data_IF_531048889256
#
_entry.id   IF_531048889256
#
_cell.length_a   1.000
_cell.length_b   1.000
_cell.length_c   1.000
_cell.angle_alpha   90.00
_cell.angle_beta   90.00
_cell.angle_gamma   90.00
#
_symmetry.space_group_name_H-M   'P 1'
#
loop_
_entity.id
_entity.type
_entity.pdbx_description
1 polymer ?
#
# COMPACT_ATOMS: atom_id res chain seq x y z
N UNK A 1 0.52 0.75 5.81
CA UNK A 1 1.42 -0.30 6.68
C UNK A 1 2.81 -0.87 5.43
N UNK A 2 1.96 -1.04 4.36
CA UNK A 2 2.82 -1.99 3.68
C UNK A 2 4.21 -0.97 3.27
N UNK A 3 3.85 0.12 3.03
CA UNK A 3 5.22 1.50 2.65
C UNK A 3 5.99 1.58 4.01
N UNK A 4 5.59 1.74 5.19
CA UNK A 4 6.30 1.34 6.36
C UNK A 4 7.14 -0.17 6.60
N UNK A 5 6.41 -1.35 6.28
CA UNK A 5 7.20 -2.44 6.11
C UNK A 5 8.45 -2.38 5.02
N UNK A 6 8.22 -2.01 4.27
CA UNK A 6 9.12 -1.80 3.51
C UNK A 6 10.29 -0.84 3.84
N UNK A 7 9.66 0.24 4.30
CA UNK A 7 10.69 0.98 4.75
C UNK A 7 11.83 0.35 5.69
N UNK A 8 11.15 -0.51 6.41
CA UNK A 8 11.89 -1.37 7.15
C UNK A 8 12.66 -2.46 6.68
N UNK A 9 12.19 -2.95 5.72
CA UNK A 9 12.96 -4.12 5.37
C UNK A 9 14.08 -3.23 4.58
N UNK A 10 14.02 -2.14 3.64
CA UNK A 10 15.64 -1.38 3.29
C UNK A 10 16.53 -1.25 4.68
N UNK A 11 16.15 -0.79 5.69
CA UNK A 11 17.21 -0.49 6.99
C UNK A 11 17.81 -1.59 7.24
N UNK A 12 16.73 -2.58 7.84
CA UNK A 12 17.61 -4.11 8.20
C UNK A 12 17.97 -4.61 7.33
N UNK A 13 17.66 -4.98 5.97
CA UNK A 13 18.14 -5.80 5.28
C UNK A 13 19.44 -5.39 4.62
N UNK A 14 20.19 -4.55 4.61
CA UNK A 14 21.63 -4.23 4.64
C UNK A 14 22.35 -4.07 6.35
N UNK A 15 22.01 -5.07 7.06
CA UNK A 15 22.63 -4.93 8.74
C UNK A 15 22.63 -6.75 8.41
N UNK A 16 24.38 -6.99 8.74
CA UNK A 16 24.64 -8.49 9.17
C UNK A 16 24.29 -9.43 10.83
N UNK A 17 23.76 -8.27 11.28
CA UNK A 17 23.16 -9.02 13.14
C UNK A 17 22.04 -10.48 12.83
N UNK A 18 22.00 -11.36 13.75
CA UNK A 18 21.13 -12.08 13.45
C UNK A 18 20.31 -11.65 13.91
N UNK A 19 19.64 -10.54 14.74
CA UNK A 19 18.49 -9.92 14.54
C UNK A 19 18.15 -9.12 13.54
N UNK A 20 18.77 -8.70 12.91
CA UNK A 20 18.32 -7.63 12.05
C UNK A 20 18.05 -8.68 10.57
N UNK A 21 18.85 -9.77 10.36
CA UNK A 21 18.57 -11.08 9.96
C UNK A 21 16.83 -11.62 10.03
N UNK A 22 16.71 -11.93 10.63
CA UNK A 22 15.69 -12.70 11.11
C UNK A 22 14.60 -11.43 11.07
N UNK A 23 14.44 -10.27 11.77
CA UNK A 23 13.48 -9.19 11.49
C UNK A 23 12.89 -8.77 10.16
N UNK A 24 14.22 -9.34 9.16
CA UNK A 24 14.21 -8.73 7.76
C UNK A 24 13.53 -9.88 6.93
N UNK A 25 13.89 -10.99 7.60
CA UNK A 25 13.08 -12.75 6.87
C UNK A 25 11.32 -12.62 7.23
N UNK A 26 11.19 -11.95 8.18
CA UNK A 26 10.27 -11.89 8.83
C UNK A 26 8.77 -10.84 7.68
N UNK A 27 9.58 -9.27 8.38
CA UNK A 27 9.03 -8.58 6.85
C UNK A 27 9.01 -8.89 5.68
N UNK A 28 9.95 -9.95 4.95
CA UNK A 28 9.70 -10.65 3.19
C UNK A 28 8.27 -10.80 3.31
N UNK A 29 7.90 -11.85 4.81
CA UNK A 29 6.91 -13.07 4.32
C UNK A 29 5.62 -12.05 4.85
N UNK A 30 5.92 -10.76 4.79
CA UNK A 30 4.61 -9.41 5.27
C UNK A 30 4.60 -8.81 4.01
N UNK A 31 5.43 -8.99 2.64
CA UNK A 31 5.43 -8.06 1.57
C UNK A 31 5.07 -9.01 0.56
N UNK A 32 5.93 -9.79 0.80
CA UNK A 32 6.01 -10.95 -0.53
C UNK A 32 4.94 -12.60 -0.45
N UNK A 33 4.75 -12.72 -1.49
CA UNK A 33 4.07 -14.17 -1.62
C UNK A 33 5.32 -15.31 -1.19
N UNK A 34 4.77 -16.18 0.07
CA UNK A 34 5.47 -17.16 -0.26
C UNK A 34 5.52 -18.67 -0.23
N UNK A 35 6.65 -19.54 -0.80
CA UNK A 35 6.10 -20.53 -1.55
C UNK A 35 5.66 -22.08 -0.55
N UNK A 36 5.63 -23.11 -0.59
CA UNK A 36 5.42 -23.98 0.33
C UNK A 36 5.83 -24.26 1.72
N UNK A 37 6.99 -24.26 1.59
CA UNK A 37 8.14 -24.06 2.53
C UNK A 37 8.52 -23.01 3.28
N UNK A 38 7.52 -21.76 3.13
CA UNK A 38 7.60 -20.19 3.53
C UNK A 38 8.67 -19.01 3.01
N UNK A 39 9.40 -19.57 1.88
CA UNK A 39 10.23 -18.87 1.63
C UNK A 39 9.64 -17.68 0.49
N UNK A 40 10.10 -16.50 0.88
CA UNK A 40 9.42 -15.60 -0.06
C UNK A 40 9.85 -15.57 -1.27
N UNK A 41 8.86 -15.42 -2.34
CA UNK A 41 8.66 -15.14 -3.97
C UNK A 41 8.63 -13.81 -4.12
N UNK A 42 9.98 -13.22 -4.36
CA UNK A 42 10.14 -11.68 -4.77
C UNK A 42 9.65 -10.75 -6.15
N UNK A 43 9.41 -12.09 -6.59
CA UNK A 43 8.44 -11.51 -8.06
C UNK A 43 6.92 -12.02 -7.71
N UNK A 44 6.61 -11.73 -6.85
CA UNK A 44 5.06 -11.99 -6.47
C UNK A 44 4.80 -11.29 -4.87
N UNK A 45 4.02 -10.11 -4.94
CA UNK A 45 3.45 -9.20 -3.59
C UNK A 45 2.90 -9.68 -2.90
N UNK A 46 2.23 -9.83 -1.87
CA UNK A 46 1.06 -10.48 -1.17
C UNK A 46 -0.44 -9.03 -1.40
N UNK A 47 -0.09 -8.32 -1.84
CA UNK A 47 -1.02 -7.14 -2.35
C UNK A 47 -1.06 -7.04 -3.37
N UNK A 48 -2.33 -6.81 -4.21
CA UNK A 48 -2.58 -6.25 -5.68
C UNK A 48 -4.32 -5.26 -5.44
N UNK A 49 -4.30 -4.47 -5.81
CA UNK A 49 -5.66 -3.28 -5.84
C UNK A 49 -5.96 -3.59 -7.61
N UNK A 50 -6.80 -3.90 -7.73
CA UNK A 50 -7.30 -3.43 -8.81
C UNK A 50 -7.45 -2.35 -9.29
N UNK A 51 -8.59 -1.77 -8.00
CA UNK A 51 -9.22 -0.53 -7.98
C UNK A 51 -8.16 0.97 -8.12
N UNK A 52 -7.09 0.59 -7.99
CA UNK A 52 -6.18 1.84 -7.70
C UNK A 52 -6.00 2.25 -9.78
N UNK A 53 -5.76 3.09 -9.80
CA UNK A 53 -5.74 3.84 -11.07
C UNK A 53 -4.15 3.12 -11.50
N UNK A 54 -3.77 3.16 -12.66
CA UNK A 54 -2.60 2.30 -13.30
C UNK A 54 -1.43 3.18 -13.14
N UNK A 55 -1.53 4.46 -12.93
CA UNK A 55 -0.19 5.12 -12.52
C UNK A 55 0.31 4.68 -11.12
N UNK A 56 -0.57 5.30 -9.91
CA UNK A 56 -0.90 5.03 -8.81
C UNK A 56 -0.15 3.43 -7.94
N UNK A 57 -1.30 2.65 -8.70
CA UNK A 57 -0.96 1.24 -8.39
C UNK A 57 0.40 0.70 -8.76
N UNK A 58 0.68 1.34 -10.14
CA UNK A 58 1.97 0.87 -10.62
C UNK A 58 3.63 1.39 -10.00
N UNK A 59 2.97 2.78 -9.34
CA UNK A 59 4.04 3.23 -8.57
C UNK A 59 4.36 2.75 -7.51
N UNK A 60 3.15 2.53 -6.82
CA UNK A 60 3.15 2.27 -5.10
C UNK A 60 3.54 0.51 -5.45
N UNK A 61 3.04 -0.31 -6.32
CA UNK A 61 4.27 -1.95 -6.43
C UNK A 61 5.71 -1.82 -6.81
N UNK A 62 6.28 -0.51 -7.62
CA UNK A 62 6.88 -0.55 -7.91
C UNK A 62 8.26 -0.42 -6.43
N UNK A 63 7.77 0.29 -5.74
CA UNK A 63 8.12 1.09 -4.50
C UNK A 63 8.36 -0.29 -3.32
N UNK A 64 7.38 -1.19 -3.44
CA UNK A 64 7.09 -2.57 -2.64
C UNK A 64 8.53 -3.51 -3.31
N UNK A 65 8.71 -3.54 -4.37
CA UNK A 65 9.61 -4.33 -5.17
C UNK A 65 10.87 -4.12 -5.05
N UNK A 66 10.92 -2.66 -5.20
CA UNK A 66 12.28 -2.47 -5.36
C UNK A 66 12.55 -1.41 -4.17
N UNK A 67 11.97 -1.12 -3.02
CA UNK A 67 12.36 0.06 -2.05
C UNK A 67 12.88 1.30 -2.50
N UNK A 68 12.70 1.40 -3.96
CA UNK A 68 13.52 3.05 -4.49
C UNK A 68 11.95 3.83 -5.40
N UNK A 69 12.53 5.15 -5.01
CA UNK A 69 11.41 6.30 -5.20
C UNK A 69 12.16 7.09 -5.93
N UNK A 70 12.28 7.70 -7.55
CA UNK A 70 12.60 8.78 -7.76
C UNK A 70 12.88 9.99 -7.30
N UNK A 71 13.70 10.77 -7.61
CA UNK A 71 13.85 12.03 -6.78
C UNK A 71 12.37 12.97 -7.10
N UNK A 72 12.25 12.79 -8.46
CA UNK A 72 11.45 13.65 -8.68
C UNK A 72 9.57 13.33 -8.38
N UNK A 73 9.39 12.44 -8.17
CA UNK A 73 8.14 11.27 -8.05
C UNK A 73 7.41 11.80 -6.72
N UNK A 74 6.59 12.98 -6.79
CA UNK A 74 5.69 13.98 -5.98
C UNK A 74 4.19 12.84 -5.42
N UNK A 75 4.02 11.79 -5.73
CA UNK A 75 2.82 10.98 -5.62
C UNK A 75 2.41 10.95 -4.03
N UNK A 76 1.61 10.78 -3.48
CA UNK A 76 1.81 10.63 -1.83
C UNK A 76 1.77 8.99 -2.15
N UNK A 77 2.02 8.12 -2.44
CA UNK A 77 3.52 6.83 -1.91
C UNK A 77 4.33 7.38 -1.88
N UNK A 78 4.99 7.65 -3.18
CA UNK A 78 6.33 8.16 -2.62
C UNK A 78 6.76 9.36 -1.74
N UNK A 79 6.14 10.16 -1.15
CA UNK A 79 6.30 10.96 -0.17
C UNK A 79 5.78 10.36 1.12
N UNK A 80 4.67 9.60 1.21
CA UNK A 80 4.69 8.51 2.14
C UNK A 80 5.82 7.53 2.60
N UNK A 81 6.58 7.15 1.62
CA UNK A 81 7.53 6.35 1.88
C UNK A 81 8.79 6.95 2.15
N UNK A 82 9.40 8.45 1.42
CA UNK A 82 9.96 8.78 2.01
C UNK A 82 10.35 9.17 3.72
N UNK A 83 8.77 10.11 3.96
CA UNK A 83 8.62 10.01 5.24
C UNK A 83 8.78 8.81 6.28
N UNK A 84 8.66 7.67 6.14
CA UNK A 84 8.79 6.63 6.82
C UNK A 84 10.15 5.80 6.61
N UNK A 85 10.40 6.43 5.53
CA UNK A 85 12.20 6.48 5.68
C UNK A 85 13.14 7.12 6.95
N UNK A 86 12.72 8.06 6.50
CA UNK A 86 13.09 9.27 7.36
C UNK A 86 12.42 9.16 9.09
N UNK A 87 11.70 8.83 9.31
CA UNK A 87 10.83 8.63 10.70
C UNK A 87 11.92 7.78 11.34
N UNK A 88 11.38 6.38 11.01
CA UNK A 88 12.53 5.24 11.22
C UNK A 88 13.63 5.34 11.22
N UNK A 89 14.58 6.32 10.92
CA UNK A 89 16.11 6.80 10.96
C UNK A 89 16.09 7.77 12.17
N UNK A 90 15.17 8.74 12.19
CA UNK A 90 14.92 9.74 13.54
C UNK A 90 14.26 8.76 14.77
N UNK A 91 13.72 7.89 14.75
CA UNK A 91 13.24 7.28 15.79
C UNK A 91 14.40 6.54 16.16
N UNK A 92 15.07 5.55 15.52
CA UNK A 92 15.84 4.86 15.72
C UNK A 92 16.94 5.49 16.64
N UNK A 93 17.87 6.61 16.02
CA UNK A 93 18.70 7.83 16.39
C UNK A 93 18.58 8.00 18.06
N UNK A 94 16.72 8.50 18.30
CA UNK A 94 16.24 8.62 19.65
C UNK A 94 16.50 7.57 20.47
N UNK A 95 15.92 6.35 19.90
CA UNK A 95 15.51 5.29 20.63
C UNK A 95 16.30 4.13 20.34
N UNK A 96 17.88 3.53 20.57
CA UNK A 96 18.94 2.86 20.24
C UNK A 96 18.34 1.24 20.25
N UNK A 97 17.86 1.26 21.22
CA UNK A 97 17.68 0.19 21.62
C UNK A 97 16.13 -0.01 21.14
N UNK A 98 15.21 0.37 20.84
CA UNK A 98 14.24 -0.27 19.81
C UNK A 98 13.94 -0.88 18.90
N UNK A 99 15.45 -1.10 17.85
CA UNK A 99 15.42 -1.14 17.23
C UNK A 99 15.40 -3.05 16.78
N UNK A 100 15.71 -4.20 17.74
CA UNK A 100 15.05 -5.18 17.98
C UNK A 100 13.75 -5.36 17.97
N UNK A 101 12.91 -4.17 18.43
CA UNK A 101 11.63 -4.29 18.98
C UNK A 101 10.31 -4.08 18.01
N UNK A 102 10.69 -2.72 17.59
CA UNK A 102 9.82 -1.77 17.07
C UNK A 102 9.37 -2.53 15.87
N UNK A 103 9.92 -2.98 14.54
CA UNK A 103 8.95 -3.66 13.54
C UNK A 103 8.53 -5.17 13.91
N UNK A 104 8.95 -5.69 15.14
CA UNK A 104 7.55 -6.97 15.47
C UNK A 104 6.97 -6.76 16.61
N UNK A 105 6.98 -5.01 16.99
CA UNK A 105 5.75 -4.46 17.89
C UNK A 105 4.91 -4.57 16.59
N UNK A 106 5.21 -3.88 15.88
CA UNK A 106 3.97 -3.59 14.88
C UNK A 106 3.46 -5.06 14.25
N UNK A 107 4.42 -5.78 13.55
CA UNK A 107 3.72 -6.86 12.92
C UNK A 107 2.99 -7.63 14.08
N UNK A 108 3.09 -8.05 14.97
CA UNK A 108 2.52 -9.03 16.34
C UNK A 108 1.27 -8.03 17.07
N UNK A 109 1.10 -6.50 17.37
CA UNK A 109 0.53 -6.09 18.11
C UNK A 109 -0.39 -5.05 17.38
N UNK A 110 -0.27 -4.71 16.13
CA UNK A 110 -1.05 -3.78 15.03
C UNK A 110 -2.21 -4.85 14.50
N UNK A 111 -3.47 -5.09 14.94
CA UNK A 111 -4.52 -5.71 14.80
C UNK A 111 -5.13 -5.47 13.41
N UNK A 112 -5.08 -5.93 12.64
CA UNK A 112 -5.56 -5.27 10.96
C UNK A 112 -7.11 -6.25 10.98
N UNK A 113 -7.95 -5.34 11.42
CA UNK A 113 -9.30 -6.27 10.98
C UNK A 113 -10.23 -5.87 9.11
N UNK A 114 -9.76 -7.39 9.14
CA UNK A 114 -10.33 -8.07 7.49
C UNK A 114 -11.75 -7.13 7.49
N UNK A 115 -12.44 -6.97 6.75
CA UNK A 115 -13.77 -6.77 6.25
C UNK A 115 -13.51 -7.21 4.67
N UNK A 116 -14.78 -8.06 4.66
CA UNK A 116 -14.88 -8.85 3.74
C UNK A 116 -16.62 -8.72 3.09
N UNK A 117 -16.89 -8.12 2.18
CA UNK A 117 -18.13 -7.43 1.64
C UNK A 117 -18.59 -8.46 0.34
N UNK A 118 -19.95 -8.90 0.41
CA UNK A 118 -20.39 -9.69 -0.66
C UNK A 118 -20.69 -9.39 -1.66
N UNK A 119 -20.79 -7.81 -1.52
CA UNK A 119 -20.36 -7.10 -3.37
C UNK A 119 -20.22 -5.75 -2.88
N UNK A 120 -19.90 -5.69 -4.44
CA UNK A 120 -18.97 -3.92 -4.35
C UNK A 120 -20.34 -3.07 -3.84
N UNK A 121 -21.53 -3.23 -3.73
CA UNK A 121 -22.03 -1.75 -2.99
C UNK A 121 -22.12 -1.98 -1.20
N UNK A 122 -21.73 -3.60 -1.07
CA UNK A 122 -21.77 -3.06 0.45
C UNK A 122 -20.75 -2.48 0.81
N UNK A 123 -19.43 -3.27 -0.32
CA UNK A 123 -17.83 -2.39 0.46
C UNK A 123 -18.26 -0.68 0.46
N UNK A 124 -18.61 -0.43 -0.46
CA UNK A 124 -18.63 1.02 -0.86
C UNK A 124 -19.35 1.81 0.58
N UNK A 125 -20.52 0.94 0.64
CA UNK A 125 -21.83 1.58 2.23
C UNK A 125 -20.43 1.56 3.02
N UNK A 126 -19.69 0.49 3.46
CA UNK A 126 -18.74 0.04 4.17
C UNK A 126 -17.94 1.27 4.84
N UNK A 127 -17.39 1.29 3.55
CA UNK A 127 -16.47 2.42 3.63
C UNK A 127 -16.77 3.25 3.58
N UNK A 128 -17.95 3.59 2.82
CA UNK A 128 -18.07 5.39 3.45
C UNK A 128 -18.92 5.79 4.88
N UNK A 129 -18.96 4.76 5.78
CA UNK A 129 -19.44 4.59 7.02
C UNK A 129 -17.96 4.45 7.79
N UNK A 130 -17.41 3.98 7.33
CA UNK A 130 -16.14 3.95 8.38
C UNK A 130 -15.21 5.39 7.93
N UNK A 131 -15.31 6.30 6.87
CA UNK A 131 -14.72 7.19 6.44
C UNK A 131 -14.94 7.98 6.83
N UNK A 132 -16.85 8.34 7.30
CA UNK A 132 -16.98 9.41 8.02
C UNK A 132 -16.42 9.44 9.36
N UNK A 133 -15.57 9.36 10.23
CA UNK A 133 -14.81 9.84 10.93
C UNK A 133 -13.27 10.26 10.88
N UNK A 134 -12.77 10.08 9.42
CA UNK A 134 -11.27 10.57 8.68
C UNK A 134 -11.53 11.31 7.75
N UNK A 135 -10.82 11.32 6.45
CA UNK A 135 -11.06 12.28 5.88
C UNK A 135 -12.24 11.86 4.71
N UNK A 136 -13.36 12.30 4.44
CA UNK A 136 -14.09 11.95 3.47
C UNK A 136 -14.18 11.55 2.56
N UNK A 137 -15.31 10.59 1.63
CA UNK A 137 -14.51 10.22 0.29
C UNK A 137 -15.08 11.53 -0.54
N UNK A 138 -14.04 11.93 -1.13
CA UNK A 138 -14.54 12.98 -2.57
C UNK A 138 -15.55 12.85 -3.33
N UNK A 139 -16.48 13.68 -3.95
CA UNK A 139 -17.75 13.42 -4.53
C UNK A 139 -17.60 12.93 -5.78
N UNK A 140 -15.96 13.26 -6.30
CA UNK A 140 -15.36 12.13 -7.40
C UNK A 140 -15.06 10.52 -7.03
N UNK A 141 -14.92 10.36 -5.71
CA UNK A 141 -14.28 8.87 -5.46
C UNK A 141 -15.70 8.17 -5.31
N UNK A 142 -16.85 8.96 -5.04
CA UNK A 142 -18.29 8.58 -4.96
C UNK A 142 -18.83 8.42 -6.22
N UNK A 143 -18.84 9.35 -7.04
CA UNK A 143 -19.21 9.11 -8.29
C UNK A 143 -18.24 7.84 -9.49
N UNK A 144 -16.99 7.87 -9.11
CA UNK A 144 -16.08 6.88 -9.43
C UNK A 144 -17.01 5.67 -9.76
N UNK A 145 -16.78 5.58 -8.23
CA UNK A 145 -18.11 3.96 -7.85
C UNK A 145 -19.09 3.85 -8.66
N UNK A 146 -19.93 4.52 -8.34
CA UNK A 146 -21.13 4.58 -8.92
C UNK A 146 -21.33 4.12 -10.15
N UNK A 147 -20.26 5.08 -10.80
CA UNK A 147 -20.60 4.66 -12.61
C UNK A 147 -19.22 3.33 -12.88
N UNK A 148 -18.86 3.37 -12.07
CA UNK A 148 -18.27 1.72 -12.24
C UNK A 148 -19.04 0.73 -11.75
N UNK A 149 -19.60 0.72 -10.94
CA UNK A 149 -21.09 -0.40 -10.56
C UNK A 149 -21.58 -0.37 -12.06
N UNK A 150 -22.22 0.85 -12.71
CA UNK A 150 -22.96 0.66 -13.39
C UNK A 150 -22.66 0.46 -15.07
N UNK A 151 -21.67 0.28 -15.12
CA UNK A 151 -21.09 0.08 -16.36
C UNK A 151 -20.19 -1.42 -16.28
N UNK A 152 -19.96 -1.61 -15.26
CA UNK A 152 -19.90 -3.39 -14.45
C UNK A 152 -20.66 -4.17 -14.82
N UNK A 153 -21.73 -3.83 -14.59
CA UNK A 153 -23.24 -4.32 -14.70
C UNK A 153 -23.64 -4.64 -15.64
N UNK A 154 -23.14 -3.69 -16.67
CA UNK A 154 -23.72 -4.27 -18.39
C UNK A 154 -22.26 -4.63 -19.17
N UNK A 155 -21.09 -5.18 -19.03
CA UNK A 155 -19.93 -5.75 -18.84
C UNK A 155 -19.45 -4.63 -19.47
N UNK A 156 -19.33 -3.96 -19.12
CA UNK A 156 -18.25 -2.88 -20.07
C UNK A 156 -17.24 -1.69 -19.31
N UNK A 157 -16.97 -2.55 -18.10
CA UNK A 157 -15.86 -2.14 -17.46
C UNK A 157 -14.60 -1.12 -17.55
N UNK A 158 -13.96 -2.31 -18.81
CA UNK A 158 -13.23 -1.38 -18.82
C UNK A 158 -13.03 -0.80 -20.07
N UNK A 159 -14.22 -0.06 -20.70
CA UNK A 159 -14.65 1.07 -21.03
C UNK A 159 -14.49 2.24 -20.32
N UNK A 160 -15.35 2.06 -19.28
CA UNK A 160 -15.68 2.75 -17.99
C UNK A 160 -13.92 3.36 -17.46
N UNK A 161 -13.30 2.31 -17.27
CA UNK A 161 -11.66 2.45 -16.73
C UNK A 161 -11.10 3.21 -17.56
N UNK A 162 -11.00 3.14 -18.92
CA UNK A 162 -10.67 3.87 -19.61
C UNK A 162 -10.67 5.27 -19.85
N UNK A 163 -12.07 5.24 -19.62
CA UNK A 163 -13.14 7.13 -19.82
C UNK A 163 -12.52 7.74 -18.65
N UNK A 164 -12.33 6.94 -17.63
CA UNK A 164 -12.38 7.68 -16.10
C UNK A 164 -10.43 8.39 -16.56
N UNK A 165 -9.44 7.55 -17.00
CA UNK A 165 -8.44 7.30 -17.27
C UNK A 165 -8.35 8.88 -18.00
N UNK A 166 -9.07 9.18 -18.81
CA UNK A 166 -8.84 10.27 -19.91
C UNK A 166 -9.81 11.17 -19.00
N UNK A 167 -10.33 11.29 -18.36
CA UNK A 167 -11.17 12.49 -17.49
C UNK A 167 -9.82 12.90 -16.50
N UNK A 168 -9.26 11.66 -16.01
CA UNK A 168 -8.31 12.42 -14.98
C UNK A 168 -6.90 13.04 -15.04
N UNK A 169 -6.46 12.59 -16.63
CA UNK A 169 -5.58 13.27 -17.53
C UNK A 169 -5.45 14.73 -17.98
N UNK A 170 -7.24 14.75 -18.49
CA UNK A 170 -7.81 15.68 -18.97
C UNK A 170 -7.66 17.39 -17.49
N UNK A 171 -8.18 16.69 -16.72
CA UNK A 171 -8.13 17.71 -14.75
C UNK A 171 -7.02 18.43 -14.78
N UNK A 172 -5.53 16.71 -14.87
CA UNK A 172 -4.54 17.06 -14.22
C UNK A 172 -3.49 17.93 -15.35
N UNK A 173 -4.25 18.73 -16.51
CA UNK A 173 -3.70 19.23 -17.39
C UNK A 173 -4.34 20.96 -17.17
N UNK A 174 -4.98 21.42 -16.19
CA UNK A 174 -6.17 22.57 -15.90
C UNK A 174 -5.08 23.43 -14.85
#
# INVERSE_FOLDING_TARGET
LMLLLRAFYEKYGSMKNDKAVKTSKFIEQCIWKTDEFGDPDKSALKIDSEVATDKEKGEFLSILKTGKVSENEKSSYANNYRFFQQKIVDFLNTYPDWFSFFPIRIMNNCILLPIEAESQDTALRIFSTLNDRGKPLSDADIFKAQFYKYYSAKGEREVFIQKWKDLEVLCDSI
#
